data_IF_440743866705
#
_entry.id   IF_440743866705
#
_cell.length_a   1.000
_cell.length_b   1.000
_cell.length_c   1.000
_cell.angle_alpha   90.00
_cell.angle_beta   90.00
_cell.angle_gamma   90.00
#
_symmetry.space_group_name_H-M   'P 1'
#
loop_
_entity.id
_entity.type
_entity.pdbx_description
1 polymer ?
#
# COMPACT_ATOMS: atom_id res chain seq x y z
N UNK A 1 0.89 -15.19 -33.80
CA UNK A 1 1.18 -15.32 -32.23
C UNK A 1 2.05 -13.79 -32.90
N UNK A 2 2.68 -13.22 -33.71
CA UNK A 2 3.97 -12.33 -33.81
C UNK A 2 3.26 -11.08 -33.59
N UNK A 3 2.21 -10.63 -34.11
CA UNK A 3 1.54 -9.09 -33.91
C UNK A 3 1.01 -9.07 -32.53
N UNK A 4 0.98 -9.36 -31.55
CA UNK A 4 0.49 -9.62 -30.48
C UNK A 4 2.10 -9.32 -29.56
N UNK A 5 2.70 -9.75 -29.92
CA UNK A 5 3.84 -9.30 -29.22
C UNK A 5 4.59 -7.80 -29.81
N UNK A 6 3.90 -7.62 -31.13
CA UNK A 6 4.48 -6.15 -31.26
C UNK A 6 4.09 -5.07 -31.17
N UNK A 7 2.68 -5.58 -30.51
CA UNK A 7 1.85 -4.37 -30.01
C UNK A 7 2.50 -3.94 -28.83
N UNK A 8 2.62 -5.00 -28.09
CA UNK A 8 3.10 -4.97 -26.53
C UNK A 8 4.59 -4.30 -26.17
N UNK A 9 5.60 -4.63 -26.87
CA UNK A 9 6.59 -4.10 -27.14
C UNK A 9 6.95 -2.65 -27.67
N UNK A 10 5.23 -2.02 -28.85
CA UNK A 10 5.48 -0.65 -29.22
C UNK A 10 4.51 -0.10 -27.89
N UNK A 11 3.97 -0.54 -27.35
CA UNK A 11 3.47 0.36 -26.22
C UNK A 11 4.40 0.49 -24.67
N UNK A 12 5.19 -0.36 -24.80
CA UNK A 12 6.55 -0.85 -23.64
C UNK A 12 7.23 0.33 -24.21
N UNK A 13 7.68 0.48 -25.26
CA UNK A 13 8.93 1.52 -25.54
C UNK A 13 8.16 3.18 -25.80
N UNK A 14 6.25 3.78 -26.00
CA UNK A 14 5.92 4.34 -25.85
C UNK A 14 5.46 4.97 -24.54
N UNK A 15 5.13 3.92 -23.36
CA UNK A 15 4.94 4.33 -22.03
C UNK A 15 6.96 4.09 -20.97
N UNK A 16 6.76 5.44 -20.96
CA UNK A 16 8.00 5.49 -20.38
C UNK A 16 8.38 5.04 -18.91
N UNK A 17 7.32 4.11 -18.68
CA UNK A 17 7.38 2.96 -17.64
C UNK A 17 8.03 1.32 -17.69
N UNK A 18 9.50 1.84 -17.97
CA UNK A 18 10.22 0.62 -18.08
C UNK A 18 9.87 -0.38 -16.75
N UNK A 19 8.92 -1.42 -16.29
CA UNK A 19 8.82 -2.62 -15.83
C UNK A 19 10.16 -3.38 -15.07
N UNK A 20 10.31 -2.77 -14.07
CA UNK A 20 11.57 -4.01 -13.33
C UNK A 20 11.37 -5.44 -13.99
N UNK A 21 9.71 -5.75 -13.62
CA UNK A 21 9.61 -7.45 -13.66
C UNK A 21 9.04 -7.93 -14.99
N UNK A 22 9.15 -6.78 -16.19
CA UNK A 22 9.53 -6.90 -17.32
C UNK A 22 10.92 -8.01 -17.55
N UNK A 23 11.65 -6.96 -17.26
CA UNK A 23 13.42 -7.68 -17.29
C UNK A 23 13.88 -8.85 -16.62
N UNK A 24 12.74 -9.53 -15.56
CA UNK A 24 12.53 -10.89 -15.32
C UNK A 24 11.82 -11.92 -16.13
N UNK A 25 11.21 -11.17 -17.02
CA UNK A 25 10.16 -12.14 -18.07
C UNK A 25 8.96 -12.45 -16.77
N UNK A 26 8.59 -11.65 -16.17
CA UNK A 26 7.67 -11.93 -15.87
C UNK A 26 6.43 -10.38 -15.89
N UNK A 27 5.46 -11.84 -16.76
CA UNK A 27 4.05 -10.50 -17.44
C UNK A 27 3.90 -9.61 -16.19
N UNK A 28 3.78 -8.08 -16.41
CA UNK A 28 3.13 -7.04 -15.75
C UNK A 28 1.86 -6.99 -15.91
N UNK A 29 0.75 -6.68 -15.22
CA UNK A 29 -0.68 -6.64 -15.62
C UNK A 29 -0.98 -5.40 -14.25
N UNK A 30 -1.39 -3.87 -14.73
CA UNK A 30 -1.91 -3.05 -13.43
C UNK A 30 -1.21 -1.84 -13.76
N UNK A 31 -1.05 -0.87 -12.77
CA UNK A 31 -2.03 -1.29 -11.79
C UNK A 31 -3.59 -1.12 -11.56
N UNK A 32 -4.48 -1.78 -10.95
CA UNK A 32 -6.13 -2.09 -11.03
C UNK A 32 -6.41 -1.82 -9.17
N UNK A 33 -7.15 -0.58 -9.56
CA UNK A 33 -7.71 -0.46 -8.11
C UNK A 33 -8.92 -1.67 -7.60
N UNK A 34 -7.97 -1.87 -6.49
CA UNK A 34 -8.81 -3.48 -5.77
C UNK A 34 -9.76 -3.57 -5.14
N UNK A 35 -10.64 -2.20 -5.07
CA UNK A 35 -11.57 -2.02 -4.56
C UNK A 35 -12.66 -1.87 -5.46
N UNK A 36 -12.47 -2.28 -6.64
CA UNK A 36 -13.44 -2.63 -8.14
C UNK A 36 -13.22 -4.22 -7.94
N UNK A 37 -14.22 -4.86 -7.35
CA UNK A 37 -13.82 -6.30 -7.26
C UNK A 37 -14.36 -6.75 -8.84
N UNK A 38 -15.05 -5.91 -9.30
CA UNK A 38 -16.42 -6.41 -10.51
C UNK A 38 -14.98 -6.32 -11.96
N UNK A 39 -14.35 -5.54 -11.97
CA UNK A 39 -13.37 -5.48 -12.68
C UNK A 39 -12.24 -6.42 -12.41
N UNK A 40 -11.70 -6.68 -11.06
CA UNK A 40 -11.07 -7.52 -10.55
C UNK A 40 -11.15 -8.73 -11.10
N UNK A 41 -12.48 -9.44 -11.06
CA UNK A 41 -12.75 -10.79 -11.76
C UNK A 41 -12.43 -10.61 -12.81
N UNK A 42 -12.79 -9.75 -13.58
CA UNK A 42 -12.41 -9.40 -14.78
C UNK A 42 -11.42 -9.80 -15.35
N UNK A 43 -10.24 -9.09 -14.53
CA UNK A 43 -8.82 -9.09 -15.25
C UNK A 43 -8.68 -10.19 -14.68
N UNK A 44 -8.70 -11.29 -13.79
CA UNK A 44 -8.65 -11.89 -13.49
C UNK A 44 -8.36 -13.58 -14.29
N UNK A 45 -9.82 -13.42 -15.20
CA UNK A 45 -10.78 -14.43 -16.15
C UNK A 45 -9.66 -14.16 -17.07
N UNK A 46 -9.34 -13.04 -17.76
CA UNK A 46 -8.33 -12.74 -18.92
C UNK A 46 -6.65 -12.76 -18.46
N UNK A 47 -6.15 -13.23 -17.52
CA UNK A 47 -5.12 -13.64 -17.44
C UNK A 47 -4.89 -15.26 -16.73
N UNK A 48 -5.49 -15.80 -16.03
CA UNK A 48 -5.97 -17.15 -15.66
C UNK A 48 -5.26 -17.90 -16.56
N UNK A 49 -5.89 -18.13 -17.91
CA UNK A 49 -5.23 -19.48 -18.69
C UNK A 49 -3.57 -18.82 -19.26
N UNK A 50 -3.45 -17.66 -18.92
CA UNK A 50 -1.91 -17.41 -19.87
C UNK A 50 -1.16 -18.47 -19.27
N UNK A 51 0.00 -18.58 -20.00
CA UNK A 51 0.96 -19.32 -19.55
C UNK A 51 2.46 -18.81 -19.05
N UNK A 52 3.21 -19.01 -17.89
CA UNK A 52 4.12 -18.27 -17.28
C UNK A 52 3.47 -17.68 -16.50
N UNK A 53 5.08 -17.00 -15.79
CA UNK A 53 4.71 -15.96 -14.21
C UNK A 53 3.96 -14.61 -14.69
N UNK A 54 3.35 -14.24 -13.64
CA UNK A 54 2.26 -13.01 -14.04
C UNK A 54 2.09 -12.28 -12.68
N UNK A 55 2.44 -11.49 -12.70
CA UNK A 55 2.53 -9.99 -11.88
C UNK A 55 1.63 -9.29 -11.64
N UNK A 56 0.29 -9.27 -11.03
CA UNK A 56 -0.81 -8.46 -10.90
C UNK A 56 -0.93 -7.85 -9.67
N UNK A 57 -0.60 -6.01 -10.21
CA UNK A 57 -0.55 -5.22 -9.29
C UNK A 57 -2.19 -4.40 -9.13
N UNK A 58 -1.96 -4.85 -7.82
CA UNK A 58 -3.54 -4.53 -7.44
C UNK A 58 -3.37 -2.87 -6.29
N UNK A 59 -3.81 -1.98 -6.43
CA UNK A 59 -3.52 -0.96 -5.31
C UNK A 59 -4.98 -0.58 -4.78
N UNK A 60 -5.00 -0.58 -3.22
CA UNK A 60 -5.95 -0.74 -2.25
C UNK A 60 -5.46 0.67 -1.56
N UNK A 61 -6.56 0.81 -0.52
CA UNK A 61 -6.65 2.15 0.20
C UNK A 61 -6.95 1.36 1.16
N UNK A 62 -6.16 1.26 2.44
CA UNK A 62 -6.64 0.85 3.51
C UNK A 62 -7.49 1.72 4.43
N UNK A 63 -8.47 1.09 5.06
CA UNK A 63 -9.49 1.92 5.94
C UNK A 63 -10.49 2.33 4.60
N UNK A 64 -10.51 1.37 3.41
CA UNK A 64 -11.89 2.13 2.60
C UNK A 64 -13.13 2.21 2.61
N UNK A 65 -13.84 3.14 2.97
CA UNK A 65 -14.81 2.95 3.26
C UNK A 65 -15.28 3.46 4.62
N UNK A 66 -14.34 3.57 5.38
CA UNK A 66 -14.78 4.57 6.87
C UNK A 66 -13.47 5.74 6.49
N UNK A 67 -14.13 6.73 6.79
CA UNK A 67 -13.65 8.25 6.49
C UNK A 67 -12.84 8.40 7.25
N UNK A 68 -12.51 8.38 9.04
CA UNK A 68 -11.45 8.89 9.69
C UNK A 68 -10.07 7.76 9.25
N UNK A 69 -10.40 6.72 8.80
CA UNK A 69 -8.98 5.52 7.98
C UNK A 69 -8.84 6.19 6.76
N UNK A 70 -9.53 6.76 6.09
CA UNK A 70 -8.88 6.93 4.63
C UNK A 70 -8.50 8.63 4.85
N UNK A 71 -7.96 9.51 5.93
CA UNK A 71 -7.78 10.67 6.02
C UNK A 71 -6.70 10.62 7.15
N UNK A 72 -6.38 9.81 8.02
CA UNK A 72 -5.21 8.86 8.23
C UNK A 72 -4.90 8.10 8.72
N UNK A 73 -3.99 7.38 7.63
CA UNK A 73 -4.27 6.02 7.39
C UNK A 73 -2.85 5.34 8.74
N UNK A 74 -2.10 6.34 8.98
CA UNK A 74 -0.95 6.26 10.15
C UNK A 74 -2.22 5.46 11.34
N UNK A 75 -2.09 6.86 12.09
CA UNK A 75 -3.62 6.58 13.25
C UNK A 75 -3.86 5.30 12.99
N UNK A 76 -4.53 5.31 11.84
CA UNK A 76 -5.51 3.84 11.65
C UNK A 76 -4.90 2.53 11.08
N UNK A 77 -3.31 2.83 11.60
CA UNK A 77 -2.78 1.06 11.10
C UNK A 77 -2.87 0.28 12.28
N UNK A 78 -3.03 0.73 12.94
CA UNK A 78 -3.00 0.19 14.39
C UNK A 78 -3.83 1.06 15.79
N UNK A 79 -5.59 1.53 15.35
CA UNK A 79 -5.99 2.32 16.21
C UNK A 79 -6.44 1.46 17.58
N UNK A 80 -6.03 0.63 18.00
CA UNK A 80 -6.43 0.43 19.52
C UNK A 80 -8.30 0.14 19.48
N UNK A 81 -8.48 0.61 20.73
CA UNK A 81 -9.82 0.86 20.82
C UNK A 81 -10.08 1.83 20.59
N UNK A 82 -11.63 2.04 19.69
CA UNK A 82 -12.16 3.29 19.37
C UNK A 82 -13.65 3.32 19.08
N UNK A 83 -14.60 4.28 19.45
CA UNK A 83 -15.73 4.36 18.77
C UNK A 83 -16.68 4.26 17.72
N UNK A 84 -16.79 3.02 17.09
CA UNK A 84 -17.01 2.61 15.87
C UNK A 84 -17.68 3.34 15.37
N UNK A 85 -18.63 4.45 15.81
CA UNK A 85 -19.42 5.96 15.34
C UNK A 85 -19.08 6.84 15.03
N UNK A 86 -18.35 7.45 16.18
CA UNK A 86 -17.65 8.70 16.12
C UNK A 86 -16.04 8.93 15.62
N UNK A 87 -15.92 7.70 15.73
CA UNK A 87 -14.32 7.55 15.19
C UNK A 87 -13.09 7.82 16.38
N UNK A 88 -13.73 8.33 17.54
CA UNK A 88 -12.90 8.86 18.67
C UNK A 88 -11.96 7.74 19.15
N UNK A 89 -10.83 7.96 19.30
CA UNK A 89 -9.70 6.46 20.19
C UNK A 89 -10.16 6.84 21.24
N UNK A 90 -10.59 5.11 22.40
CA UNK A 90 -10.47 5.17 23.37
C UNK A 90 -9.00 4.91 23.96
N UNK A 91 -8.54 5.92 24.70
CA UNK A 91 -7.24 5.87 25.27
C UNK A 91 -7.35 5.35 26.17
N UNK A 92 -6.86 4.33 26.96
CA UNK A 92 -7.06 3.18 28.22
C UNK A 92 -5.63 3.64 28.99
N UNK A 93 -5.38 5.26 29.94
CA UNK A 93 -4.13 5.07 30.67
C UNK A 93 -4.35 4.31 32.13
N UNK A 94 -3.39 3.69 32.03
CA UNK A 94 -3.20 2.86 33.09
C UNK A 94 -2.18 3.80 33.81
N UNK A 95 -2.99 3.72 35.07
CA UNK A 95 -1.80 4.84 36.41
C UNK A 95 -0.95 3.48 36.47
N UNK A 96 0.35 4.02 36.43
CA UNK A 96 1.99 3.94 36.72
C UNK A 96 2.13 2.97 35.42
N UNK A 97 1.61 3.00 34.39
CA UNK A 97 2.56 2.47 32.85
C UNK A 97 3.78 2.96 32.95
N UNK A 98 5.06 2.33 32.89
CA UNK A 98 6.38 2.74 32.19
C UNK A 98 6.15 3.29 30.77
N UNK A 99 6.88 4.71 30.89
CA UNK A 99 6.96 5.28 29.06
C UNK A 99 6.99 4.18 27.93
N UNK A 100 7.26 3.66 26.74
CA UNK A 100 7.04 2.99 25.94
C UNK A 100 8.66 2.80 25.48
N UNK A 101 9.61 1.95 25.12
CA UNK A 101 11.15 2.49 24.58
C UNK A 101 11.00 3.33 23.48
N UNK A 102 9.85 3.07 22.69
CA UNK A 102 9.92 3.65 21.01
C UNK A 102 9.50 5.55 21.48
N UNK A 103 9.04 5.42 22.75
CA UNK A 103 8.76 6.73 23.01
C UNK A 103 10.04 7.65 23.71
N UNK A 104 10.83 6.97 24.79
CA UNK A 104 11.86 7.37 25.30
C UNK A 104 12.77 7.38 24.23
N UNK A 105 13.31 6.42 23.40
CA UNK A 105 14.08 6.88 22.47
C UNK A 105 13.56 7.52 21.43
N UNK A 106 12.56 8.08 20.75
CA UNK A 106 11.90 9.26 19.75
C UNK A 106 12.25 10.55 20.76
N UNK A 107 12.17 10.71 22.36
CA UNK A 107 12.05 11.94 22.72
C UNK A 107 13.65 11.86 23.21
N UNK A 108 14.70 10.96 23.41
CA UNK A 108 16.15 11.17 23.55
C UNK A 108 16.73 11.76 22.11
N UNK A 109 15.98 11.07 21.40
CA UNK A 109 16.32 11.76 19.43
C UNK A 109 16.48 12.67 19.32
N UNK A 110 15.32 13.57 19.48
CA UNK A 110 15.14 15.07 19.96
C UNK A 110 15.93 15.92 20.71
N UNK A 111 15.89 15.58 21.92
CA UNK A 111 16.96 16.29 22.57
C UNK A 111 18.12 16.54 22.58
N UNK A 112 18.89 15.35 21.77
CA UNK A 112 20.05 15.26 20.81
C UNK A 112 20.30 16.04 20.10
N UNK A 113 19.24 16.06 18.83
CA UNK A 113 19.43 16.99 17.46
C UNK A 113 19.11 18.06 18.33
N UNK A 114 18.52 18.73 19.41
CA UNK A 114 18.83 20.32 19.50
C UNK A 114 19.76 20.51 20.40
N UNK A 115 20.31 19.66 20.83
CA UNK A 115 22.24 20.23 21.19
C UNK A 115 23.47 20.11 20.50
N UNK A 116 22.78 19.24 19.15
CA UNK A 116 23.64 19.10 17.93
C UNK A 116 23.41 20.16 17.01
N UNK A 117 24.13 21.59 16.32
CA UNK A 117 23.92 22.05 15.27
C UNK A 117 24.77 21.56 14.04
N UNK A 118 25.27 20.32 14.43
CA UNK A 118 25.73 19.43 12.82
C UNK A 118 24.44 18.92 12.18
#
# INVERSE_FOLDING_TARGET
>A
MTVLRFNNSLKALLTQQHNLFEGFSIRYFGPIDGHDVGYMIKVLNDIKDMEGPKLLHIKTKKGKGFKPAEKSATEWHAPGLFNKETGERIIVHKLNEPQLYQDVFGHTLVELAEQDER
#
